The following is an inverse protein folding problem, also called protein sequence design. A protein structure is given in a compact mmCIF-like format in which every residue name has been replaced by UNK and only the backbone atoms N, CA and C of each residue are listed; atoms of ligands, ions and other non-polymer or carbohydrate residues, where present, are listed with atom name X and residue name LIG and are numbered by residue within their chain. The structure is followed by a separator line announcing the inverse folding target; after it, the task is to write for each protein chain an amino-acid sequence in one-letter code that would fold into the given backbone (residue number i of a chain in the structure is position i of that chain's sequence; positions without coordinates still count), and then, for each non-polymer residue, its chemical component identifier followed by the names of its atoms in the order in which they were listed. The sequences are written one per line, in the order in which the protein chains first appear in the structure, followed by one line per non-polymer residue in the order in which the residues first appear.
data_IF_976720265920
#
_entry.id   IF_976720265920
#
_cell.length_a   1.000
_cell.length_b   1.000
_cell.length_c   1.000
_cell.angle_alpha   90.00
_cell.angle_beta   90.00
_cell.angle_gamma   90.00
#
_symmetry.space_group_name_H-M   'P 1'
#
loop_
_entity.id
_entity.type
_entity.pdbx_description
1 polymer ?
#
# COMPACT_ATOMS: atom_id res chain seq x y z
N UNK A 1 -20.15 -13.72 20.90
CA UNK A 1 -21.31 -12.75 20.71
C UNK A 1 -20.47 -11.27 21.75
N UNK A 2 -19.18 -11.39 22.68
CA UNK A 2 -18.17 -11.13 23.51
C UNK A 2 -17.38 -10.57 22.72
N UNK A 3 -16.90 -10.48 21.54
CA UNK A 3 -15.65 -9.98 20.89
C UNK A 3 -16.34 -8.68 20.17
N UNK A 4 -17.32 -8.03 19.61
CA UNK A 4 -17.48 -6.96 19.14
C UNK A 4 -17.47 -5.75 19.89
N UNK A 5 -17.41 -6.11 21.41
CA UNK A 5 -17.18 -4.69 22.27
C UNK A 5 -15.62 -5.06 22.40
N UNK A 6 -14.83 -5.89 22.33
CA UNK A 6 -13.63 -5.53 22.15
C UNK A 6 -12.91 -3.98 21.11
N UNK A 7 -11.73 -3.62 21.70
CA UNK A 7 -11.05 -3.18 20.81
C UNK A 7 -9.46 -3.53 21.03
N UNK A 8 -9.22 -3.12 19.99
CA UNK A 8 -7.29 -3.41 19.45
C UNK A 8 -6.22 -2.43 19.16
N UNK A 9 -5.45 -2.28 19.94
CA UNK A 9 -4.43 -1.65 20.05
C UNK A 9 -3.02 -1.37 19.40
N UNK A 10 -2.26 -1.02 18.70
CA UNK A 10 -1.07 -1.55 19.10
C UNK A 10 0.05 -0.61 19.70
N UNK A 11 1.14 -1.60 20.40
CA UNK A 11 2.62 -0.70 21.22
C UNK A 11 3.37 -0.83 20.42
N UNK A 12 4.33 -1.12 20.78
CA UNK A 12 5.51 -1.44 20.58
C UNK A 12 5.89 -2.66 18.97
N UNK A 13 5.88 -1.68 17.88
CA UNK A 13 6.62 -2.38 17.29
C UNK A 13 7.98 -3.16 16.64
N UNK A 14 8.70 -3.72 16.78
CA UNK A 14 10.06 -4.03 15.91
C UNK A 14 9.91 -4.98 14.87
N UNK A 15 10.03 -4.31 13.66
CA UNK A 15 10.30 -4.76 12.19
C UNK A 15 11.61 -5.23 12.26
N UNK A 16 11.66 -6.89 11.09
CA UNK A 16 12.70 -6.77 10.47
C UNK A 16 13.99 -5.62 9.88
N UNK A 17 14.81 -6.23 9.99
CA UNK A 17 16.12 -4.47 8.82
C UNK A 17 16.23 -5.23 7.69
N UNK A 18 15.72 -5.87 6.76
CA UNK A 18 15.98 -6.49 5.42
C UNK A 18 14.54 -6.70 5.06
N UNK A 19 14.29 -7.65 4.15
CA UNK A 19 13.32 -7.77 3.50
C UNK A 19 12.96 -9.45 3.27
N UNK A 20 14.15 -9.42 3.60
CA UNK A 20 14.47 -11.83 3.73
C UNK A 20 13.47 -12.70 4.46
N UNK A 21 12.92 -13.18 4.18
CA UNK A 21 12.07 -14.42 4.84
C UNK A 21 12.88 -14.72 6.02
N UNK A 22 12.13 -15.15 7.04
CA UNK A 22 12.86 -16.14 8.35
C UNK A 22 13.79 -14.64 9.45
N UNK A 23 13.55 -13.34 9.20
CA UNK A 23 14.32 -12.37 9.88
C UNK A 23 12.83 -11.98 11.28
N UNK A 24 13.45 -12.30 12.30
CA UNK A 24 12.61 -12.24 13.60
C UNK A 24 11.95 -11.33 13.78
N UNK A 25 10.65 -10.70 14.09
CA UNK A 25 10.06 -9.03 14.37
C UNK A 25 9.34 -9.82 15.43
N UNK A 26 8.80 -8.65 16.01
CA UNK A 26 7.96 -8.59 17.09
C UNK A 26 6.78 -7.46 17.54
N UNK A 27 5.93 -7.86 17.77
CA UNK A 27 4.77 -6.85 17.92
C UNK A 27 4.11 -7.14 19.12
N UNK A 28 3.94 -6.09 19.72
CA UNK A 28 2.97 -5.77 20.59
C UNK A 28 1.47 -4.96 20.46
N UNK A 29 0.32 -6.00 20.51
CA UNK A 29 -0.92 -5.64 20.78
C UNK A 29 -1.53 -5.73 21.90
N UNK A 30 -2.28 -4.79 22.44
CA UNK A 30 -3.51 -4.78 23.52
C UNK A 30 -4.91 -4.28 23.25
N UNK A 31 -5.59 -5.83 23.69
CA UNK A 31 -6.78 -5.83 23.94
C UNK A 31 -7.47 -4.86 24.63
N UNK A 32 -8.79 -4.15 24.66
CA UNK A 32 -8.93 -3.45 25.43
C UNK A 32 -11.22 -3.66 25.33
N UNK A 33 -11.35 -4.36 26.72
CA UNK A 33 -12.70 -4.39 27.22
C UNK A 33 -13.53 -3.14 27.09
N UNK A 34 -13.93 -2.77 25.39
CA UNK A 34 -14.88 -1.49 26.13
C UNK A 34 -16.55 -1.67 25.95
N UNK A 35 -16.82 -2.87 26.61
CA UNK A 35 -18.01 -3.18 26.97
C UNK A 35 -18.67 -2.79 28.24
N UNK A 36 -19.85 -3.27 28.84
CA UNK A 36 -20.20 -2.91 30.04
C UNK A 36 -20.33 -4.06 30.43
N UNK A 37 -20.01 -5.81 30.02
CA UNK A 37 -19.59 -6.64 30.55
C UNK A 37 -18.12 -7.53 30.67
N UNK A 38 -18.35 -8.41 31.45
CA UNK A 38 -16.81 -8.94 31.55
C UNK A 38 -16.89 -9.68 29.78
N UNK A 39 -15.80 -9.67 29.70
CA UNK A 39 -15.19 -10.75 28.31
C UNK A 39 -14.53 -12.27 29.48
N UNK A 40 -14.72 -13.48 28.84
CA UNK A 40 -14.14 -14.71 29.20
C UNK A 40 -14.15 -15.78 28.71
N UNK A 41 -13.48 -15.38 27.42
CA UNK A 41 -13.39 -16.45 26.14
C UNK A 41 -11.82 -16.83 26.03
N UNK A 42 -11.91 -17.92 24.74
CA UNK A 42 -10.54 -17.98 23.96
C UNK A 42 -10.77 -17.79 22.65
N UNK A 43 -9.86 -17.12 22.33
CA UNK A 43 -9.72 -16.56 20.77
C UNK A 43 -8.56 -16.52 20.28
N UNK A 44 -8.87 -15.90 18.95
CA UNK A 44 -7.25 -16.70 17.85
C UNK A 44 -7.19 -14.96 17.66
N UNK A 45 -6.05 -14.61 18.11
CA UNK A 45 -5.24 -13.54 17.73
C UNK A 45 -4.11 -13.42 16.56
N UNK A 46 -4.33 -12.87 16.08
CA UNK A 46 -3.61 -12.85 14.48
C UNK A 46 -3.12 -12.10 14.27
N UNK A 47 -1.58 -11.77 13.58
CA UNK A 47 -1.11 -10.89 12.86
C UNK A 47 -0.72 -11.34 11.06
N UNK A 48 -1.53 -10.33 10.82
CA UNK A 48 -1.20 -10.17 9.03
C UNK A 48 -0.16 -9.02 8.77
N UNK A 49 0.12 -9.22 7.36
CA UNK A 49 1.34 -7.72 6.81
C UNK A 49 -0.11 -7.85 5.72
N UNK A 50 -0.40 -6.75 5.07
CA UNK A 50 -1.27 -6.11 4.43
C UNK A 50 -0.59 -5.11 3.38
N UNK A 51 -1.26 -4.54 2.30
CA UNK A 51 -1.24 -3.58 1.29
C UNK A 51 -2.12 -2.16 1.64
N UNK A 52 -3.03 -2.63 2.22
CA UNK A 52 -4.09 -1.66 2.34
C UNK A 52 -4.50 -1.65 3.94
N UNK A 53 -5.17 -1.25 4.75
CA UNK A 53 -5.70 -1.08 5.95
C UNK A 53 -6.77 -2.31 6.79
N UNK A 54 -7.42 -2.85 5.02
CA UNK A 54 -8.90 -3.83 5.34
C UNK A 54 -8.20 -5.05 5.23
N UNK A 55 -8.75 -6.04 6.19
CA UNK A 55 -8.69 -7.15 5.82
C UNK A 55 -9.55 -7.69 4.83
N UNK A 56 -8.87 -8.48 4.02
CA UNK A 56 -9.92 -9.02 2.97
C UNK A 56 -9.60 -10.19 2.90
N UNK A 57 -11.20 -11.68 3.29
CA UNK A 57 -11.21 -12.76 3.15
C UNK A 57 -9.69 -13.90 2.89
N UNK A 58 -9.27 -14.96 3.55
CA UNK A 58 -8.69 -15.51 3.38
C UNK A 58 -7.95 -16.41 1.88
N UNK A 59 -9.18 -16.06 1.32
CA UNK A 59 -9.36 -16.65 -0.51
C UNK A 59 -8.86 -15.54 -0.93
N UNK A 60 -7.95 -14.42 -0.95
CA UNK A 60 -7.26 -13.81 -1.51
C UNK A 60 -6.28 -13.51 -0.70
N UNK A 61 -5.37 -14.62 -1.05
CA UNK A 61 -4.09 -14.57 -0.50
C UNK A 61 -2.86 -13.19 -1.15
N UNK A 62 -3.23 -12.66 -2.18
CA UNK A 62 -2.23 -11.62 -2.83
C UNK A 62 -2.27 -10.34 -1.80
N UNK A 63 -3.36 -10.17 -0.73
CA UNK A 63 -3.55 -8.52 -0.35
C UNK A 63 -2.89 -9.03 0.87
N UNK A 64 -3.63 -9.96 1.44
CA UNK A 64 -3.16 -10.20 2.96
C UNK A 64 -2.01 -11.02 3.43
N UNK A 65 -1.33 -11.31 4.21
CA UNK A 65 -0.68 -12.95 4.68
C UNK A 65 -0.14 -12.73 5.90
N UNK A 66 -0.64 -14.04 6.66
CA UNK A 66 -0.43 -14.09 7.89
C UNK A 66 0.66 -14.16 8.22
N UNK A 67 0.86 -13.39 8.91
CA UNK A 67 2.86 -13.99 9.62
C UNK A 67 2.38 -14.70 10.97
N UNK A 68 1.61 -14.61 11.82
CA UNK A 68 1.76 -15.27 13.10
C UNK A 68 -0.19 -15.44 13.56
N UNK A 69 -0.28 -16.29 14.22
CA UNK A 69 -1.22 -17.05 14.77
C UNK A 69 -1.20 -17.72 16.27
N UNK A 70 -1.73 -16.65 17.82
CA UNK A 70 -1.73 -17.49 18.75
C UNK A 70 -3.08 -17.42 19.50
N UNK A 71 -3.14 -18.27 20.11
CA UNK A 71 -4.58 -19.09 21.07
C UNK A 71 -4.13 -18.09 22.32
N UNK A 72 -5.04 -17.14 22.71
CA UNK A 72 -5.07 -16.39 23.52
C UNK A 72 -6.26 -16.86 24.40
N UNK A 73 -6.16 -16.56 25.89
CA UNK A 73 -7.32 -16.24 26.94
C UNK A 73 -7.69 -14.79 27.11
N UNK A 74 -8.77 -14.14 27.19
CA UNK A 74 -9.03 -13.17 27.65
C UNK A 74 -10.13 -13.74 29.05
N UNK A 75 -9.80 -12.39 29.91
CA UNK A 75 -10.51 -12.55 31.37
C UNK A 75 -10.21 -11.09 31.86
N UNK A 76 -11.32 -9.67 30.95
CA UNK A 76 -11.39 -8.73 30.93
C UNK A 76 -12.62 -8.36 31.35
N UNK A 77 -12.23 -7.75 32.71
CA UNK A 77 -13.34 -6.75 33.03
C UNK A 77 -13.74 -6.28 32.22
N UNK A 78 -14.99 -4.85 32.29
CA UNK A 78 -15.49 -3.79 31.82
C UNK A 78 -14.11 -2.69 32.58
N UNK A 79 -13.82 -1.90 30.64
CA UNK A 79 -12.32 -0.82 30.51
C UNK A 79 -11.14 -1.57 30.94
N UNK A 80 -11.10 -2.60 31.45
CA UNK A 80 -9.99 -3.54 31.58
C UNK A 80 -9.03 -3.75 30.37
N UNK A 81 -8.38 -3.72 29.98
CA UNK A 81 -6.89 -4.41 28.99
C UNK A 81 -5.93 -5.34 29.67
N UNK A 82 -4.71 -5.99 28.33
CA UNK A 82 -4.12 -6.76 28.29
C UNK A 82 -3.53 -6.80 27.41
N UNK A 83 -2.14 -6.89 26.99
CA UNK A 83 -1.07 -7.07 26.15
C UNK A 83 -0.38 -7.94 25.82
N UNK A 84 -0.50 -8.17 24.59
CA UNK A 84 -0.15 -9.65 24.18
C UNK A 84 1.59 -8.95 23.19
N UNK A 85 2.43 -9.88 23.24
CA UNK A 85 3.82 -9.98 22.67
C UNK A 85 3.31 -10.91 21.46
N UNK A 86 3.65 -10.28 20.17
CA UNK A 86 3.44 -11.37 18.92
C UNK A 86 5.63 -11.55 18.32
N UNK A 87 5.61 -12.67 18.52
CA UNK A 87 6.56 -13.18 17.88
C UNK A 87 6.59 -13.42 16.38
N UNK A 88 7.22 -13.49 15.35
CA UNK A 88 7.22 -13.81 14.06
C UNK A 88 8.46 -13.80 13.36
N UNK A 89 8.42 -14.68 12.45
CA UNK A 89 9.22 -14.86 11.37
C UNK A 89 8.53 -14.57 10.08
N UNK A 90 8.91 -13.48 9.57
CA UNK A 90 8.17 -12.35 8.45
C UNK A 90 8.74 -13.32 7.60
N UNK A 91 7.18 -13.52 6.86
CA UNK A 91 6.72 -13.85 5.55
C UNK A 91 6.89 -13.11 4.70
N UNK A 92 7.90 -12.66 2.71
CA UNK A 92 8.20 -12.57 2.38
C UNK A 92 6.68 -11.69 1.79
N UNK A 93 5.68 -11.15 1.73
CA UNK A 93 4.57 -10.95 0.89
C UNK A 93 4.04 -9.24 1.17
N UNK A 94 4.71 -8.72 1.69
CA UNK A 94 4.56 -6.76 1.89
C UNK A 94 5.94 -6.52 1.06
N UNK A 95 5.34 -5.32 0.35
CA UNK A 95 6.11 -4.46 -0.30
C UNK A 95 8.01 -3.72 0.90
N UNK A 96 8.83 -3.49 0.29
CA UNK A 96 10.17 -3.78 0.49
C UNK A 96 9.97 -2.17 1.62
N UNK A 97 9.24 -1.19 1.16
CA UNK A 97 9.34 0.53 1.92
C UNK A 97 8.03 0.19 3.47
N UNK A 98 6.93 0.89 2.92
CA UNK A 98 6.14 0.81 3.76
C UNK A 98 4.89 -0.40 3.60
N UNK A 99 4.24 -0.80 4.40
CA UNK A 99 2.71 -1.88 4.94
C UNK A 99 2.36 -1.42 5.79
N UNK A 100 0.97 -2.42 5.51
CA UNK A 100 0.17 -2.44 7.28
C UNK A 100 0.56 -3.97 7.63
N UNK A 101 0.47 -3.55 9.21
CA UNK A 101 -0.08 -4.75 10.23
C UNK A 101 -1.33 -4.82 10.47
N UNK A 102 -1.90 -6.29 10.28
CA UNK A 102 -3.31 -6.05 11.04
C UNK A 102 -3.08 -7.02 11.47
N UNK A 103 -3.52 -6.86 13.23
CA UNK A 103 -3.62 -7.45 14.66
C UNK A 103 -5.59 -7.33 14.32
N UNK A 104 -5.50 -8.69 14.18
CA UNK A 104 -7.02 -9.63 13.95
C UNK A 104 -7.24 -10.70 15.42
N UNK A 105 -8.42 -10.26 15.97
CA UNK A 105 -8.93 -11.27 17.22
C UNK A 105 -10.19 -12.05 16.59
N UNK A 106 -10.17 -13.04 16.16
CA UNK A 106 -11.15 -13.86 15.85
C UNK A 106 -11.49 -14.78 16.92
N UNK A 107 -12.92 -15.24 16.77
CA UNK A 107 -13.12 -16.83 17.78
C UNK A 107 -12.53 -17.62 17.15
N UNK A 108 -11.79 -18.45 18.29
CA UNK A 108 -10.85 -19.36 18.42
C UNK A 108 -11.62 -20.80 17.07
N UNK A 109 -10.48 -20.85 16.31
CA UNK A 109 -10.82 -22.01 15.38
C UNK A 109 -12.03 -21.62 14.17
N UNK A 110 -12.19 -20.39 14.28
CA UNK A 110 -13.06 -19.78 13.30
C UNK A 110 -11.98 -19.49 11.31
N UNK A 111 -12.23 -20.35 10.78
CA UNK A 111 -11.89 -19.57 9.37
C UNK A 111 -12.00 -18.11 9.51
N UNK A 112 -11.25 -17.17 9.31
CA UNK A 112 -11.05 -15.75 9.12
C UNK A 112 -11.15 -14.85 8.03
N UNK A 113 -13.10 -15.37 7.71
CA UNK A 113 -13.30 -14.39 6.70
C UNK A 113 -14.88 -13.23 7.61
N UNK A 114 -14.10 -12.49 7.21
CA UNK A 114 -15.27 -11.10 7.96
C UNK A 114 -16.59 -11.47 8.18
N UNK A 115 -16.53 -12.23 9.35
CA UNK A 115 -18.08 -12.24 9.69
C UNK A 115 -18.56 -11.75 10.91
N UNK A 116 -19.64 -11.46 11.69
CA UNK A 116 -19.80 -10.83 13.07
C UNK A 116 -19.15 -11.82 14.09
N UNK A 117 -18.23 -11.08 14.87
CA UNK A 117 -17.24 -11.88 15.53
C UNK A 117 -15.86 -11.13 15.55
N UNK A 118 -15.22 -10.58 14.28
CA UNK A 118 -14.19 -10.47 14.51
C UNK A 118 -13.63 -8.98 14.57
N UNK A 119 -12.75 -8.32 15.14
CA UNK A 119 -12.12 -7.29 15.68
C UNK A 119 -11.09 -7.32 14.98
N UNK A 120 -10.44 -6.13 13.90
CA UNK A 120 -8.91 -5.75 13.41
C UNK A 120 -8.73 -4.47 13.46
N UNK A 121 -7.73 -4.16 13.98
CA UNK A 121 -6.75 -2.70 13.87
C UNK A 121 -6.08 -2.76 12.70
N UNK A 122 -5.41 -1.75 11.78
CA UNK A 122 -4.46 -2.08 10.88
C UNK A 122 -3.44 -0.81 11.23
N UNK A 123 -2.31 -1.10 11.65
CA UNK A 123 -1.03 -0.08 11.49
C UNK A 123 -0.24 0.08 10.19
N UNK A 124 0.01 1.51 10.03
CA UNK A 124 0.62 1.51 8.79
C UNK A 124 2.54 1.59 9.23
N UNK A 125 2.75 1.08 8.54
CA UNK A 125 4.69 0.98 9.10
C UNK A 125 5.22 1.10 7.85
N UNK A 126 6.64 1.51 8.16
CA UNK A 126 8.08 1.86 7.53
C UNK A 126 8.54 0.90 8.01
N UNK A 127 9.32 -0.03 6.95
CA UNK A 127 10.33 -0.94 7.65
C UNK A 127 11.90 -0.24 7.66
N UNK A 128 12.54 -0.29 9.23
CA UNK A 128 14.10 -0.05 9.14
C UNK A 128 14.91 -0.18 7.87
N UNK A 129 15.44 0.84 8.24
CA UNK A 129 16.56 1.05 6.73
C UNK A 129 16.15 1.52 5.72
N UNK A 130 14.67 1.81 5.13
CA UNK A 130 14.14 2.25 4.34
C UNK A 130 14.21 4.04 3.89
N UNK A 131 14.25 4.23 2.79
CA UNK A 131 14.20 5.87 2.91
C UNK A 131 12.80 6.86 1.93
N UNK A 132 12.29 7.46 2.27
CA UNK A 132 10.96 8.31 1.91
C UNK A 132 10.47 7.63 0.25
N UNK A 133 11.55 7.34 -0.72
CA UNK A 133 11.74 7.04 -2.14
C UNK A 133 11.39 5.39 -2.12
N UNK A 134 11.88 4.66 -1.66
CA UNK A 134 11.74 3.36 -1.22
C UNK A 134 10.41 3.50 -0.84
N UNK A 135 9.61 4.07 0.33
CA UNK A 135 8.30 3.86 1.08
C UNK A 135 7.51 4.40 0.11
N UNK A 136 7.58 5.33 -1.01
CA UNK A 136 6.44 5.68 -1.89
C UNK A 136 6.66 5.09 -2.58
N UNK A 137 7.40 4.36 -3.36
CA UNK A 137 7.53 3.18 -4.47
C UNK A 137 6.42 2.03 -3.53
N UNK A 138 6.83 1.49 -2.62
CA UNK A 138 5.80 0.67 -1.90
C UNK A 138 4.54 1.01 -1.91
N UNK A 139 3.96 2.42 -1.65
CA UNK A 139 3.00 3.21 -1.44
C UNK A 139 2.18 2.84 -2.99
N UNK A 140 2.96 2.92 -4.07
CA UNK A 140 2.70 3.03 -5.89
C UNK A 140 2.48 1.30 -5.75
N UNK A 141 3.20 0.14 -5.54
CA UNK A 141 2.88 -0.84 -5.68
C UNK A 141 1.81 -1.46 -5.05
N UNK A 142 1.87 -1.02 -3.46
CA UNK A 142 0.56 -1.40 -2.63
C UNK A 142 -0.85 -0.88 -3.31
N UNK A 143 -0.92 0.08 -3.49
CA UNK A 143 -1.91 0.87 -4.76
C UNK A 143 -2.30 0.06 -5.83
N UNK A 144 -1.46 -0.01 -6.73
CA UNK A 144 -1.45 -1.22 -7.84
C UNK A 144 -2.14 -2.22 -7.55
N UNK A 145 -1.78 -3.35 -6.75
CA UNK A 145 -2.44 -4.09 -5.90
C UNK A 145 -3.78 -4.32 -5.33
N UNK A 146 -4.21 -3.13 -4.77
CA UNK A 146 -5.29 -2.83 -4.28
C UNK A 146 -6.68 -2.39 -5.04
N UNK A 147 -5.99 -1.41 -6.52
CA UNK A 147 -6.52 -0.96 -7.73
C UNK A 147 -7.04 -1.52 -8.78
N UNK A 148 -6.82 -3.05 -8.51
CA UNK A 148 -7.04 -3.98 -9.86
C UNK A 148 -8.19 -3.89 -10.21
N UNK A 149 -8.54 -3.12 -11.62
CA UNK A 149 -8.85 -2.25 -12.21
C UNK A 149 -8.87 -2.65 -13.73
N UNK A 150 -9.12 -2.68 -14.78
CA UNK A 150 -8.60 -2.07 -16.33
C UNK A 150 -8.28 -0.91 -16.17
N UNK A 151 -8.31 0.13 -15.57
CA UNK A 151 -7.73 1.28 -15.62
C UNK A 151 -6.01 0.89 -14.69
N UNK A 152 -6.09 -0.51 -14.14
CA UNK A 152 -4.68 -0.54 -13.60
C UNK A 152 -4.28 -1.74 -14.19
N UNK A 153 -4.37 -2.21 -15.44
CA UNK A 153 -3.69 -2.93 -16.21
C UNK A 153 -1.90 -2.65 -16.01
N UNK A 154 -1.45 -3.76 -16.61
CA UNK A 154 -0.01 -3.63 -16.52
C UNK A 154 0.54 -2.37 -17.64
N UNK A 155 0.05 -2.19 -18.61
CA UNK A 155 0.82 -0.94 -19.51
C UNK A 155 0.50 0.13 -19.00
N UNK A 156 -0.96 0.65 -18.12
CA UNK A 156 -1.13 1.68 -17.17
C UNK A 156 -0.50 2.02 -16.22
N UNK A 157 -0.11 0.59 -15.22
CA UNK A 157 1.13 0.60 -14.37
C UNK A 157 2.55 1.27 -14.50
N UNK A 158 2.71 0.69 -15.69
CA UNK A 158 4.27 0.74 -16.23
C UNK A 158 3.95 2.14 -16.23
N UNK A 159 3.06 3.20 -17.06
CA UNK A 159 2.93 4.44 -17.73
C UNK A 159 2.97 5.06 -16.26
N UNK A 160 2.08 5.12 -15.34
CA UNK A 160 2.26 5.62 -13.95
C UNK A 160 3.22 5.72 -12.87
N UNK A 161 4.02 4.56 -13.03
CA UNK A 161 4.86 4.27 -12.59
C UNK A 161 6.22 5.28 -12.93
N UNK A 162 5.92 5.65 -14.92
CA UNK A 162 6.73 6.53 -15.42
C UNK A 162 6.54 7.76 -15.74
N UNK A 163 5.50 8.38 -14.40
CA UNK A 163 5.15 9.58 -14.33
C UNK A 163 5.68 9.78 -12.86
N UNK A 164 5.32 8.93 -11.74
CA UNK A 164 5.66 8.72 -10.39
C UNK A 164 7.32 9.10 -10.17
N UNK A 165 7.58 8.64 -10.61
CA UNK A 165 9.60 8.05 -10.24
C UNK A 165 10.38 9.46 -10.90
N UNK A 166 9.85 9.64 -11.96
CA UNK A 166 10.26 11.20 -12.69
C UNK A 166 9.99 12.44 -11.79
N UNK A 167 9.21 12.41 -11.38
CA UNK A 167 8.63 13.44 -10.67
C UNK A 167 9.40 13.43 -9.00
N UNK A 168 9.73 12.32 -8.46
CA UNK A 168 10.38 11.99 -7.34
C UNK A 168 12.08 12.22 -7.79
N UNK A 169 12.55 12.04 -8.57
CA UNK A 169 13.49 12.60 -9.00
C UNK A 169 13.67 13.79 -9.46
N UNK A 170 13.03 14.50 -10.23
CA UNK A 170 13.66 16.14 -10.61
C UNK A 170 12.88 16.57 -9.39
N UNK A 171 11.89 16.41 -8.30
CA UNK A 171 12.57 17.05 -7.34
C UNK A 171 13.67 16.90 -6.37
N UNK A 172 13.60 16.04 -5.97
CA UNK A 172 15.00 16.18 -5.58
C UNK A 172 16.12 16.70 -5.96
N UNK A 173 16.53 16.29 -7.27
CA UNK A 173 17.60 17.02 -7.87
C UNK A 173 17.21 18.39 -8.34
N UNK A 174 16.62 18.66 -7.95
CA UNK A 174 16.28 20.50 -8.40
C UNK A 174 16.19 21.20 -6.78
N UNK A 175 16.80 20.63 -5.99
CA UNK A 175 17.16 20.85 -4.21
C UNK A 175 18.38 20.60 -4.87
N UNK A 176 18.95 19.16 -4.45
CA UNK A 176 20.32 19.08 -4.56
C UNK A 176 21.11 19.18 -5.42
N UNK A 177 21.19 19.75 -6.86
CA UNK A 177 21.24 20.56 -7.74
C UNK A 177 22.43 21.81 -7.19
N UNK A 178 21.85 22.44 -6.33
CA UNK A 178 22.34 23.61 -6.03
C UNK A 178 24.04 23.52 -4.98
N UNK A 179 23.75 22.50 -4.34
CA UNK A 179 24.90 21.99 -3.85
C UNK A 179 25.73 21.25 -4.15
N UNK A 180 25.33 20.14 -5.22
CA UNK A 180 26.11 19.37 -5.95
C UNK A 180 25.40 18.51 -7.04
N UNK A 181 25.44 19.44 -7.77
CA UNK A 181 24.99 18.67 -9.27
C UNK A 181 25.48 17.52 -9.96
N UNK A 182 25.14 16.09 -9.53
CA UNK A 182 25.28 14.39 -10.01
C UNK A 182 24.54 14.31 -11.11
N UNK A 183 23.06 14.97 -11.43
CA UNK A 183 22.86 14.40 -11.53
C UNK A 183 21.73 16.06 -12.75
N UNK A 184 21.38 15.76 -14.03
CA UNK A 184 20.39 16.50 -15.04
C UNK A 184 19.29 16.12 -14.36
N UNK A 185 17.96 17.22 -14.20
CA UNK A 185 16.50 16.75 -14.13
C UNK A 185 16.10 15.95 -15.60
N UNK A 186 15.00 15.39 -15.61
CA UNK A 186 14.55 14.65 -16.79
C UNK A 186 13.76 15.61 -17.58
N UNK A 187 12.74 15.82 -16.93
CA UNK A 187 11.54 16.57 -17.30
C UNK A 187 11.34 18.26 -16.36
N UNK A 188 11.70 18.92 -15.59
CA UNK A 188 11.54 19.75 -14.94
C UNK A 188 13.45 20.23 -14.60
N UNK A 189 13.57 21.40 -15.15
CA UNK A 189 14.92 21.50 -14.81
C UNK A 189 15.05 22.93 -14.26
N UNK A 190 14.25 23.71 -13.64
CA UNK A 190 14.09 25.03 -13.25
C UNK A 190 12.83 25.14 -12.01
N UNK A 191 13.50 25.86 -10.99
CA UNK A 191 12.40 26.14 -10.29
C UNK A 191 11.61 27.79 -10.71
N UNK A 192 10.09 28.16 -10.27
CA UNK A 192 9.15 29.37 -10.72
C UNK A 192 10.25 30.21 -10.03
N UNK A 193 9.88 31.86 -9.71
CA UNK A 193 10.52 32.28 -9.20
C UNK A 193 9.47 32.34 -7.59
N UNK A 194 9.86 32.41 -6.36
CA UNK A 194 9.43 32.74 -4.96
C UNK A 194 9.51 30.84 -4.88
N UNK A 195 10.33 29.91 -4.89
CA UNK A 195 10.76 28.94 -4.65
C UNK A 195 12.12 28.75 -4.28
N UNK A 196 12.21 28.65 -3.19
CA UNK A 196 13.67 28.23 -2.81
C UNK A 196 13.99 27.09 -2.20
N UNK A 197 14.78 26.20 -2.90
CA UNK A 197 15.73 25.30 -3.15
C UNK A 197 16.69 25.44 -1.82
N UNK A 198 17.37 26.18 -1.15
CA UNK A 198 18.10 26.58 -0.32
C UNK A 198 17.92 25.89 1.44
N UNK A 199 16.44 26.33 1.65
CA UNK A 199 15.41 25.83 2.91
C UNK A 199 15.16 24.58 2.48
N UNK A 200 14.67 23.87 1.63
CA UNK A 200 13.91 22.93 1.26
C UNK A 200 13.75 21.34 1.64
N UNK A 201 13.48 20.71 2.06
CA UNK A 201 13.91 19.29 2.43
C UNK A 201 13.86 18.71 1.18
N UNK A 202 14.84 17.71 0.48
CA UNK A 202 15.12 16.87 -0.13
C UNK A 202 13.70 15.87 -0.69
N UNK A 203 13.39 15.24 1.04
CA UNK A 203 12.35 14.34 1.40
C UNK A 203 11.33 14.45 1.63
N UNK A 204 10.99 15.95 1.90
CA UNK A 204 9.57 16.41 1.68
C UNK A 204 9.07 16.77 0.61
N UNK A 205 10.19 17.08 -0.99
CA UNK A 205 9.53 16.93 -2.03
C UNK A 205 9.52 16.40 -2.65
N UNK A 206 10.58 14.62 -2.40
CA UNK A 206 10.12 13.49 -3.06
C UNK A 206 8.71 13.30 -2.45
N UNK A 207 8.29 13.07 -1.36
CA UNK A 207 6.75 13.15 -0.77
C UNK A 207 5.81 14.04 -1.44
N UNK A 208 5.82 15.50 -1.62
CA UNK A 208 4.83 15.94 -2.62
C UNK A 208 5.18 15.61 -3.94
N UNK A 209 6.00 15.25 -4.57
CA UNK A 209 5.95 14.88 -5.84
C UNK A 209 5.31 13.43 -5.89
N UNK A 210 5.49 12.80 -5.62
CA UNK A 210 4.73 11.54 -5.07
C UNK A 210 3.65 11.12 -5.04
N UNK A 211 2.49 12.02 -3.88
CA UNK A 211 1.58 12.35 -3.40
C UNK A 211 0.71 13.08 -4.39
N UNK A 212 1.04 14.36 -4.98
CA UNK A 212 0.51 14.81 -6.04
C UNK A 212 0.34 14.02 -6.92
N UNK A 213 1.69 12.90 -7.45
CA UNK A 213 0.83 12.36 -8.98
C UNK A 213 0.86 11.36 -8.65
N UNK A 214 0.60 10.25 -7.74
CA UNK A 214 -0.42 9.56 -7.65
C UNK A 214 -1.86 9.47 -7.69
N UNK A 215 -2.00 10.68 -6.18
CA UNK A 215 -3.42 11.15 -5.98
C UNK A 215 -4.05 11.62 -7.24
N UNK A 216 -3.73 12.35 -8.17
CA UNK A 216 -4.36 13.06 -9.53
C UNK A 216 -4.46 11.57 -10.48
N UNK A 217 -3.22 10.91 -10.57
CA UNK A 217 -3.46 9.47 -11.15
C UNK A 217 -4.88 8.92 -10.66
N UNK A 218 -5.35 8.42 -9.51
CA UNK A 218 -5.95 7.87 -8.72
C UNK A 218 -7.12 8.33 -9.20
N UNK A 219 -7.53 10.05 -8.48
CA UNK A 219 -8.84 10.47 -8.57
C UNK A 219 -9.21 10.73 -10.28
N UNK A 220 -8.35 11.03 -11.20
CA UNK A 220 -8.83 10.34 -12.41
C UNK A 220 -9.33 9.24 -13.20
N UNK A 221 -8.59 8.42 -12.18
CA UNK A 221 -9.33 6.90 -12.46
C UNK A 221 -10.22 6.45 -11.56
N UNK A 222 -11.12 7.22 -10.20
CA UNK A 222 -12.03 7.54 -9.67
C UNK A 222 -13.35 8.14 -10.34
N UNK A 223 -12.93 9.17 -11.08
CA UNK A 223 -13.89 9.97 -11.90
C UNK A 223 -14.36 8.97 -13.28
N UNK A 224 -13.38 8.29 -13.98
CA UNK A 224 -13.48 7.36 -14.98
C UNK A 224 -14.34 6.63 -14.60
N UNK A 225 -14.14 6.06 -13.72
CA UNK A 225 -15.05 4.45 -12.79
C UNK A 225 -16.53 4.93 -12.42
N UNK A 226 -16.32 5.75 -11.78
CA UNK A 226 -18.03 6.55 -11.71
C UNK A 226 -18.38 6.79 -12.89
N UNK A 227 -18.07 7.53 -14.01
CA UNK A 227 -19.15 7.84 -15.12
C UNK A 227 -19.22 6.70 -15.83
N UNK A 228 -18.74 5.40 -15.53
CA UNK A 228 -19.00 3.87 -16.13
C UNK A 228 -19.70 3.20 -15.09
N UNK A 229 -19.95 3.63 -13.99
CA UNK A 229 -21.08 3.10 -13.16
C UNK A 229 -20.41 1.74 -12.01
N UNK A 230 -18.78 1.44 -12.63
CA UNK A 230 -18.25 0.50 -11.37
C UNK A 230 -18.29 0.85 -9.88
N UNK A 231 -19.25 0.26 -9.32
CA UNK A 231 -19.19 0.53 -8.00
C UNK A 231 -18.16 -0.12 -6.99
N UNK A 232 -17.77 -1.58 -7.49
CA UNK A 232 -16.51 -2.04 -6.88
C UNK A 232 -15.44 -1.36 -7.02
N UNK A 233 -15.05 -1.05 -8.56
CA UNK A 233 -13.86 -0.19 -8.66
C UNK A 233 -13.36 1.21 -8.38
N UNK A 234 -14.75 1.77 -7.88
CA UNK A 234 -14.83 3.27 -7.18
C UNK A 234 -14.55 2.60 -5.91
N UNK A 235 -15.03 2.03 -4.85
CA UNK A 235 -14.71 1.43 -3.61
C UNK A 235 -13.12 1.50 -3.47
N UNK A 236 -12.79 0.57 -4.60
CA UNK A 236 -11.07 0.13 -4.66
C UNK A 236 -10.55 1.65 -4.55
N UNK A 237 -10.90 2.23 -5.43
CA UNK A 237 -10.20 3.57 -5.83
C UNK A 237 -10.39 4.67 -4.71
N UNK A 238 -11.38 4.48 -4.20
CA UNK A 238 -11.29 5.18 -2.68
C UNK A 238 -10.53 4.91 -1.42
N UNK A 239 -10.54 3.39 -1.49
CA UNK A 239 -9.49 2.65 -0.59
C UNK A 239 -7.78 3.53 -0.67
N UNK A 240 -7.34 3.08 -1.98
CA UNK A 240 -6.17 3.81 -2.43
C UNK A 240 -5.83 5.14 -2.46
N UNK A 241 -6.74 6.36 -2.43
CA UNK A 241 -6.99 7.34 -2.07
C UNK A 241 -6.68 7.95 -0.83
N UNK A 242 -7.99 7.04 0.37
CA UNK A 242 -7.77 6.93 1.49
C UNK A 242 -5.47 6.36 1.78
N UNK A 243 -5.84 5.56 1.68
CA UNK A 243 -3.93 5.01 2.04
C UNK A 243 -2.61 5.60 1.25
N UNK A 244 -3.32 6.65 0.63
CA UNK A 244 -2.55 7.41 0.24
C UNK A 244 -2.01 8.48 0.98
N UNK A 245 -3.54 9.54 1.03
CA UNK A 245 -3.44 10.39 2.34
C UNK A 245 -2.90 10.07 3.71
N UNK A 246 -3.17 8.74 4.28
CA UNK A 246 -2.26 7.96 5.05
C UNK A 246 -0.58 8.08 4.97
N UNK A 247 -0.10 7.82 4.27
CA UNK A 247 1.49 7.21 3.76
C UNK A 247 1.68 9.00 3.37
N UNK A 248 0.82 9.82 3.54
CA UNK A 248 1.26 11.57 3.12
C UNK A 248 1.57 11.67 4.64
N UNK A 249 0.89 11.73 5.31
CA UNK A 249 0.65 11.97 6.81
C UNK A 249 1.60 11.31 7.50
N UNK A 250 1.96 10.22 7.49
CA UNK A 250 2.88 9.30 7.80
C UNK A 250 4.67 9.85 7.63
N UNK A 251 4.90 10.18 6.27
CA UNK A 251 5.49 10.55 5.54
C UNK A 251 5.98 11.78 6.44
N UNK A 252 5.39 12.99 6.38
CA UNK A 252 5.42 13.81 6.98
C UNK A 252 5.77 14.12 8.65
N UNK A 253 4.91 12.90 9.36
CA UNK A 253 5.30 12.94 10.69
C UNK A 253 6.48 12.18 10.75
N UNK A 254 7.38 11.48 9.93
CA UNK A 254 8.55 10.82 10.18
C UNK A 254 9.56 11.77 9.85
N UNK A 255 9.16 12.80 9.03
CA UNK A 255 10.44 14.02 8.81
C UNK A 255 10.34 15.05 10.00
N UNK A 256 9.31 15.00 10.53
CA UNK A 256 9.00 15.75 11.95
C UNK A 256 10.22 15.19 12.97
N UNK A 257 10.07 14.08 13.26
CA UNK A 257 10.26 13.11 13.94
C UNK A 257 11.82 13.02 14.14
N UNK A 258 12.27 12.91 12.73
CA UNK A 258 13.75 12.89 12.51
C UNK A 258 14.02 14.45 12.64
N UNK A 259 13.90 15.27 13.01
CA UNK A 259 13.77 16.68 12.89
C UNK A 259 14.09 17.96 12.24
N UNK A 260 13.61 17.47 10.56
CA UNK A 260 13.12 18.59 10.13
C UNK A 260 12.22 19.87 10.36
N UNK A 261 12.94 20.75 10.08
CA UNK A 261 11.83 21.65 10.20
C UNK A 261 10.88 21.99 9.51
N UNK A 262 9.81 22.88 10.16
CA UNK A 262 8.29 23.08 9.37
C UNK A 262 8.45 23.33 8.39
N UNK A 263 9.45 24.67 8.46
CA UNK A 263 9.46 25.23 7.24
C UNK A 263 10.31 24.43 5.88
N UNK A 264 11.39 23.94 6.43
CA UNK A 264 11.76 22.71 5.19
C UNK A 264 11.09 21.53 5.03
N UNK A 265 9.88 21.35 5.24
CA UNK A 265 9.04 20.59 5.43
C UNK A 265 8.09 21.35 4.24
N UNK A 266 7.40 22.41 4.28
CA UNK A 266 6.41 23.35 3.43
C UNK A 266 6.75 23.89 2.56
N UNK A 267 8.45 24.00 2.55
CA UNK A 267 9.63 24.27 1.17
C UNK A 267 9.51 23.05 0.02
N UNK A 268 10.05 22.06 0.88
CA UNK A 268 10.23 21.00 -0.17
C UNK A 268 8.78 20.73 -0.54
N UNK A 269 7.68 20.25 0.02
CA UNK A 269 6.62 19.87 -0.44
C UNK A 269 5.72 20.85 -1.25
N UNK A 270 6.06 22.21 -1.41
CA UNK A 270 5.97 23.02 -2.42
C UNK A 270 6.46 22.60 -3.78
N UNK A 271 7.88 22.30 -3.44
CA UNK A 271 8.83 22.05 -4.67
C UNK A 271 8.58 20.66 -5.02
N UNK A 272 7.82 19.78 -4.70
CA UNK A 272 7.22 18.40 -4.87
C UNK A 272 6.08 18.73 -5.85
N UNK A 273 5.30 19.45 -5.12
CA UNK A 273 3.77 19.89 -5.84
C UNK A 273 3.83 20.13 -7.40
N UNK A 274 4.85 21.23 -7.13
CA UNK A 274 5.01 21.83 -8.77
C UNK A 274 5.41 21.00 -9.62
N UNK A 275 6.58 20.23 -9.22
CA UNK A 275 7.28 19.18 -10.19
C UNK A 275 5.90 18.02 -11.11
N UNK A 276 5.47 17.76 -9.25
CA UNK A 276 4.20 16.89 -9.98
C UNK A 276 3.43 17.09 -11.19
N UNK A 277 2.91 18.27 -10.76
CA UNK A 277 2.43 19.58 -11.77
C UNK A 277 2.64 19.28 -12.65
N UNK A 278 3.92 19.89 -13.18
CA UNK A 278 4.58 19.97 -14.33
C UNK A 278 4.74 18.60 -15.26
N UNK A 279 5.08 17.47 -14.48
CA UNK A 279 4.74 16.27 -15.19
C UNK A 279 3.65 15.57 -14.92
N UNK A 280 2.77 16.17 -14.91
CA UNK A 280 1.32 15.61 -15.35
C UNK A 280 0.66 16.22 -15.84
N UNK A 281 1.00 17.38 -16.21
CA UNK A 281 0.34 18.52 -17.80
C UNK A 281 1.25 18.02 -18.83
N UNK A 282 2.58 17.86 -18.26
CA UNK A 282 3.86 16.89 -19.63
C UNK A 282 2.69 15.74 -20.30
N UNK A 283 2.07 15.23 -19.37
CA UNK A 283 1.62 13.77 -19.59
C UNK A 283 0.05 13.45 -19.55
N UNK A 284 -0.83 14.60 -20.08
CA UNK A 284 -1.58 14.57 -20.21
C UNK A 284 -2.48 14.12 -20.97
N UNK A 285 -1.41 14.58 -22.43
CA UNK A 285 -2.02 14.29 -23.58
C UNK A 285 -0.87 12.85 -24.19
N UNK A 286 -0.13 12.47 -23.40
CA UNK A 286 0.25 11.35 -24.06
C UNK A 286 -0.27 10.02 -24.98
N UNK A 287 -1.08 10.37 -24.97
CA UNK A 287 -2.17 9.54 -26.17
C UNK A 287 -2.81 7.90 -25.05
N UNK A 288 -2.48 7.66 -23.90
CA UNK A 288 -3.26 7.21 -22.86
C UNK A 288 -4.89 7.00 -23.04
N UNK A 289 -5.35 8.22 -22.91
CA UNK A 289 -6.99 8.27 -23.28
C UNK A 289 -7.42 8.07 -24.42
N UNK A 290 -6.47 7.97 -25.38
CA UNK A 290 -7.07 7.44 -26.73
C UNK A 290 -7.00 6.10 -26.96
N UNK A 291 -5.97 5.75 -25.91
CA UNK A 291 -5.35 4.10 -26.63
C UNK A 291 -6.23 2.83 -26.08
N UNK A 292 -6.81 3.84 -25.05
CA UNK A 292 -8.33 3.04 -24.23
C UNK A 292 -9.12 2.40 -25.43
N UNK A 293 -10.10 2.70 -26.62
CA UNK A 293 -10.34 1.75 -27.62
C UNK A 293 -9.47 0.43 -27.96
N UNK A 294 -8.91 -0.41 -26.93
CA UNK A 294 -9.47 -1.93 -27.51
C UNK A 294 -10.92 -2.21 -28.13
N UNK A 295 -10.15 -2.65 -29.56
CA UNK A 295 -11.26 -3.44 -30.32
C UNK A 295 -12.12 -4.16 -29.26
N UNK A 296 -13.14 -4.21 -28.95
CA UNK A 296 -13.93 -5.96 -28.04
C UNK A 296 -13.02 -6.69 -28.73
N UNK A 297 -12.54 -7.35 -27.43
CA UNK A 297 -11.84 -8.73 -27.40
C UNK A 297 -13.17 -9.51 -26.99
N UNK A 298 -14.05 -10.27 -27.61
CA UNK A 298 -15.16 -10.56 -27.33
C UNK A 298 -16.44 -9.98 -26.77
N UNK A 299 -16.84 -9.52 -27.70
CA UNK A 299 -18.64 -9.00 -28.07
C UNK A 299 -19.37 -10.44 -27.86
N UNK A 300 -19.82 -10.73 -26.54
CA UNK A 300 -20.77 -11.86 -25.76
C UNK A 300 -20.61 -12.77 -24.83
N UNK A 301 -19.23 -12.98 -24.07
CA UNK A 301 -18.99 -13.67 -23.03
C UNK A 301 -19.14 -12.99 -21.81
N UNK A 302 -19.87 -13.17 -20.56
CA UNK A 302 -20.37 -12.80 -19.46
C UNK A 302 -18.91 -12.65 -18.64
N UNK A 303 -18.44 -11.34 -17.93
CA UNK A 303 -17.90 -11.20 -17.06
C UNK A 303 -17.06 -12.53 -16.47
N UNK A 304 -18.43 -12.54 -15.66
CA UNK A 304 -18.11 -14.38 -14.89
C UNK A 304 -17.65 -15.37 -15.28
N UNK A 305 -17.80 -15.36 -16.55
CA UNK A 305 -17.20 -16.78 -17.37
C UNK A 305 -15.18 -16.65 -17.47
N UNK A 306 -15.28 -15.45 -17.50
CA UNK A 306 -13.69 -14.73 -17.70
C UNK A 306 -12.85 -15.28 -16.50
N UNK A 307 -13.09 -15.03 -15.28
CA UNK A 307 -12.78 -15.15 -13.99
C UNK A 307 -12.64 -17.20 -14.13
N UNK A 308 -13.36 -17.58 -14.40
CA UNK A 308 -13.13 -19.21 -14.32
C UNK A 308 -12.16 -19.71 -15.47
N UNK A 309 -12.06 -18.95 -16.36
CA UNK A 309 -10.65 -19.59 -17.04
C UNK A 309 -9.03 -19.42 -16.73
N UNK A 310 -8.29 -18.22 -15.78
CA UNK A 310 -7.37 -17.87 -15.17
C UNK A 310 -7.29 -19.08 -14.58
N UNK A 311 -7.99 -19.99 -13.58
CA UNK A 311 -7.98 -20.82 -12.70
C UNK A 311 -7.52 -22.23 -13.36
N UNK A 312 -8.37 -22.58 -14.68
CA UNK A 312 -8.46 -23.66 -15.31
C UNK A 312 -6.85 -23.32 -16.47
N UNK A 313 -6.21 -22.70 -16.81
CA UNK A 313 -5.48 -22.80 -17.69
C UNK A 313 -3.93 -23.30 -16.94
N UNK A 314 -3.77 -23.01 -15.12
CA UNK A 314 -2.35 -23.54 -14.53
C UNK A 314 -2.65 -24.79 -14.27
N UNK A 315 -4.12 -25.49 -14.50
CA UNK A 315 -4.19 -27.21 -14.64
C UNK A 315 -3.84 -27.81 -15.37
N UNK A 316 -3.44 -27.60 -16.88
CA UNK A 316 -3.95 -28.02 -17.47
C UNK A 316 -2.01 -28.03 -18.45
N UNK A 317 -0.94 -27.78 -17.53
CA UNK A 317 0.10 -27.78 -18.17
C UNK A 317 0.91 -29.38 -17.68
N UNK A 318 0.62 -29.68 -16.70
CA UNK A 318 0.39 -31.74 -16.00
C UNK A 318 0.27 -32.33 -17.38
N UNK A 319 0.94 -32.67 -18.62
CA UNK A 319 1.95 -33.81 -18.90
C UNK A 319 2.54 -33.71 -20.14
N UNK A 320 3.70 -34.25 -20.27
CA UNK A 320 4.19 -35.04 -21.49
C UNK A 320 4.93 -33.92 -22.17
N UNK A 321 6.48 -33.78 -21.76
CA UNK A 321 7.76 -34.08 -22.65
C UNK A 321 7.88 -34.99 -23.52
N UNK A 322 7.83 -35.28 -24.86
CA UNK A 322 8.02 -36.22 -26.00
C UNK A 322 9.80 -36.28 -25.57
N UNK A 323 9.86 -37.60 -24.92
CA UNK A 323 11.39 -38.23 -25.64
C UNK A 323 11.55 -38.83 -26.35
N UNK A 324 12.50 -37.68 -27.17
CA UNK A 324 13.27 -38.25 -28.71
C UNK A 324 13.05 -37.31 -29.61
N UNK A 325 14.20 -36.90 -29.96
CA UNK A 325 15.20 -37.58 -31.37
C UNK A 325 16.58 -36.47 -30.93
N UNK A 326 17.79 -37.54 -30.31
CA UNK A 326 19.15 -37.02 -31.11
C UNK A 326 19.10 -36.98 -32.56
N UNK A 327 20.28 -36.43 -33.65
CA UNK A 327 21.19 -36.72 -34.37
C UNK A 327 20.39 -35.55 -35.32
N UNK A 328 20.99 -34.80 -36.02
CA UNK A 328 22.75 -34.71 -36.08
C UNK A 328 23.83 -33.34 -35.78
#
# INVERSE_FOLDING_TARGET
MALASLGISFGDIILPQSNLNGEAATVEVTITNNGTAAVNETADLNLFSSVDDVRVSESDFIRDFLQTSEGVTLNLAPGASTTFTLDYDQVVNASPGSFYLIAELAEAGSDSSATAGVVAEAEHVSRPGTNVVIDWASAFLNATQVGQTLETAPPFQARNMGIVFPAIFDAINLIESVDNPQFSSIFVDSLPEGFSADIASSEAAAVGAAFTTLDSIYEGSLARLTSVGDAAGVTRITNVLDNLEEQFDRSIQELIDGGVSQEAIDAGLAIGEFVGNEILGDRADDGAAEAQSLPPLFEGENLNTIAFRRSSLYLASGSRFPSGLLRL
#
